data_IF_035138883064
#
_entry.id   IF_035138883064
#
_cell.length_a   1.000
_cell.length_b   1.000
_cell.length_c   1.000
_cell.angle_alpha   90.00
_cell.angle_beta   90.00
_cell.angle_gamma   90.00
#
_symmetry.space_group_name_H-M   'P 1'
#
loop_
_entity.id
_entity.type
_entity.pdbx_description
1 polymer ?
#
# COMPACT_ATOMS: atom_id res chain seq x y z
N UNK A 1 44.34 44.81 30.74
CA UNK A 1 44.36 43.38 31.76
C UNK A 1 43.62 42.12 31.15
N UNK A 2 44.07 40.89 31.24
CA UNK A 2 43.80 40.10 30.52
C UNK A 2 43.26 38.65 30.91
N UNK A 3 42.12 38.58 31.19
CA UNK A 3 41.27 36.91 31.38
C UNK A 3 39.95 36.64 31.36
N UNK A 4 39.58 36.17 29.90
CA UNK A 4 40.08 34.41 30.22
C UNK A 4 38.16 34.17 30.93
N UNK A 5 37.23 34.05 30.30
CA UNK A 5 36.05 32.71 30.84
C UNK A 5 35.15 32.52 29.82
N UNK A 6 35.28 32.23 28.81
CA UNK A 6 34.53 31.48 27.69
C UNK A 6 33.96 30.92 28.53
N UNK A 7 31.99 30.92 28.50
CA UNK A 7 31.20 29.64 28.77
C UNK A 7 29.93 29.66 27.43
N UNK A 8 30.61 29.05 27.31
CA UNK A 8 29.64 28.46 25.90
C UNK A 8 28.02 27.68 26.15
N UNK A 9 26.76 28.24 25.59
CA UNK A 9 25.83 27.70 26.03
C UNK A 9 24.77 27.73 24.67
N UNK A 10 24.85 26.07 24.26
CA UNK A 10 24.44 26.08 23.07
C UNK A 10 23.11 25.96 23.48
N UNK A 11 22.16 26.86 22.71
CA UNK A 11 20.85 27.03 22.72
C UNK A 11 20.34 26.93 21.75
N UNK A 12 20.33 25.31 21.37
CA UNK A 12 19.51 24.44 20.09
C UNK A 12 17.89 24.24 20.79
N UNK A 13 17.66 25.11 20.75
CA UNK A 13 16.30 24.35 20.59
C UNK A 13 16.06 24.24 19.24
N UNK A 14 15.83 23.37 18.31
CA UNK A 14 15.44 23.34 17.14
C UNK A 14 13.65 23.18 17.73
N UNK A 15 13.23 24.01 17.31
CA UNK A 15 11.55 23.84 16.87
C UNK A 15 11.82 22.65 15.76
N UNK A 16 11.09 21.59 16.18
CA UNK A 16 10.63 20.50 15.40
C UNK A 16 9.38 21.66 15.00
N UNK A 17 9.73 22.03 13.44
CA UNK A 17 7.99 21.99 12.59
C UNK A 17 7.58 20.99 12.35
N UNK A 18 6.64 20.41 12.98
CA UNK A 18 5.70 19.22 12.69
C UNK A 18 5.47 20.13 11.37
N UNK A 19 5.69 19.64 10.53
CA UNK A 19 5.24 19.69 8.95
C UNK A 19 4.34 18.58 9.25
N UNK A 20 3.05 19.04 9.59
CA UNK A 20 1.77 18.17 9.07
C UNK A 20 1.79 18.32 7.83
N UNK A 21 2.00 16.93 7.38
CA UNK A 21 2.20 16.90 5.94
C UNK A 21 0.41 16.93 5.79
N UNK A 22 0.19 17.46 4.83
CA UNK A 22 -1.42 17.44 4.17
C UNK A 22 -1.21 16.31 3.44
N UNK A 23 -1.64 14.79 3.98
CA UNK A 23 -2.01 13.71 3.58
C UNK A 23 -2.44 14.44 2.23
N UNK A 24 -1.97 14.30 1.13
CA UNK A 24 -2.64 14.50 -0.06
C UNK A 24 -3.51 13.98 -0.12
N UNK A 25 -5.25 14.55 -0.58
CA UNK A 25 -6.38 13.64 -0.41
C UNK A 25 -6.81 12.55 -0.73
N UNK A 26 -5.84 12.28 -2.03
CA UNK A 26 -5.82 10.77 -2.61
C UNK A 26 -5.06 9.59 -1.52
N UNK A 27 -4.14 9.65 -0.97
CA UNK A 27 -3.47 9.07 -0.10
C UNK A 27 -4.19 8.70 1.12
N UNK A 28 -5.69 9.38 1.99
CA UNK A 28 -6.35 9.52 3.08
C UNK A 28 -7.66 8.31 1.94
N UNK A 29 -7.80 8.61 0.97
CA UNK A 29 -8.83 7.62 -0.31
C UNK A 29 -8.50 6.66 -0.33
N UNK A 30 -7.14 6.60 -0.72
CA UNK A 30 -6.43 5.31 -0.78
C UNK A 30 -6.07 4.11 0.31
N UNK A 31 -5.86 4.75 1.47
CA UNK A 31 -5.89 4.35 2.70
C UNK A 31 -7.76 3.28 3.14
N UNK A 32 -8.45 3.96 2.98
CA UNK A 32 -9.70 3.52 3.43
C UNK A 32 -10.33 2.62 1.83
N UNK A 33 -9.87 2.95 1.07
CA UNK A 33 -9.87 1.63 0.21
C UNK A 33 -8.98 0.44 0.14
N UNK A 34 -8.37 0.49 0.56
CA UNK A 34 -7.01 -0.72 0.97
C UNK A 34 -7.90 -1.42 2.06
N UNK A 35 -8.21 -0.69 3.32
CA UNK A 35 -9.05 -1.11 4.17
C UNK A 35 -10.29 -1.57 4.29
N UNK A 36 -10.84 -1.51 2.78
CA UNK A 36 -12.09 -1.54 2.53
C UNK A 36 -11.95 -2.77 1.58
N UNK A 37 -10.99 -3.06 0.83
CA UNK A 37 -10.41 -4.48 -0.16
C UNK A 37 -9.98 -5.46 1.17
N UNK A 38 -9.15 -4.83 2.19
CA UNK A 38 -8.83 -6.15 3.38
C UNK A 38 -10.15 -6.57 4.09
N UNK A 39 -11.41 -5.68 4.06
CA UNK A 39 -12.94 -5.94 4.96
C UNK A 39 -13.14 -7.34 4.42
N UNK A 40 -12.94 -7.22 2.94
CA UNK A 40 -14.01 -7.53 1.95
C UNK A 40 -13.09 -9.25 1.92
N UNK A 41 -11.62 -9.48 1.95
CA UNK A 41 -11.17 -10.20 1.80
C UNK A 41 -10.97 -11.14 3.09
N UNK A 42 -11.64 -10.59 4.49
CA UNK A 42 -11.60 -10.76 5.89
C UNK A 42 -13.10 -11.93 5.70
N UNK A 43 -14.16 -10.91 4.95
CA UNK A 43 -15.26 -12.02 5.07
C UNK A 43 -15.34 -13.18 4.49
N UNK A 44 -14.60 -13.14 3.29
CA UNK A 44 -14.32 -14.46 2.40
C UNK A 44 -13.29 -15.36 2.47
N UNK A 45 -12.27 -15.02 3.79
CA UNK A 45 -10.86 -15.88 4.10
C UNK A 45 -10.48 -15.58 5.15
N UNK A 46 -11.07 -15.76 6.02
CA UNK A 46 -10.75 -15.38 7.79
C UNK A 46 -9.20 -15.27 7.69
N UNK A 47 -8.93 -13.50 7.87
CA UNK A 47 -7.13 -13.43 8.44
C UNK A 47 -7.25 -13.58 9.89
N UNK A 48 -6.26 -13.56 10.50
CA UNK A 48 -5.46 -12.91 11.43
C UNK A 48 -5.65 -11.84 11.38
N UNK A 49 -5.36 -11.16 12.90
CA UNK A 49 -5.35 -9.38 12.82
C UNK A 49 -3.19 -9.25 12.68
N UNK A 50 -3.02 -10.34 12.63
CA UNK A 50 -1.06 -10.07 11.67
C UNK A 50 -1.25 -9.65 9.96
N UNK A 51 -2.18 -11.13 9.47
CA UNK A 51 -2.17 -10.91 8.30
C UNK A 51 -3.07 -9.99 7.63
N UNK A 52 -4.19 -9.39 8.28
CA UNK A 52 -5.20 -8.19 8.59
C UNK A 52 -3.97 -6.80 7.76
N UNK A 53 -3.14 -6.66 9.07
CA UNK A 53 -2.53 -5.51 8.77
C UNK A 53 -1.65 -5.74 7.53
N UNK A 54 -0.86 -6.52 7.52
CA UNK A 54 -0.21 -7.17 6.25
C UNK A 54 -0.36 -7.04 5.03
N UNK A 55 -1.88 -7.51 4.82
CA UNK A 55 -2.47 -8.10 3.74
C UNK A 55 -3.06 -6.19 3.55
N UNK A 56 -3.38 -5.14 4.77
CA UNK A 56 -3.82 -3.85 4.14
C UNK A 56 -3.16 -3.36 3.61
N UNK A 57 -1.40 -3.13 4.20
CA UNK A 57 -0.27 -2.81 3.89
C UNK A 57 -0.14 -3.41 2.21
N UNK A 58 -0.17 -4.41 1.75
CA UNK A 58 -0.20 -5.18 0.69
C UNK A 58 -1.20 -4.23 -0.54
N UNK A 59 -2.43 -4.36 0.03
CA UNK A 59 -3.53 -3.87 -0.93
C UNK A 59 -3.16 -2.01 -1.27
N UNK A 60 -2.79 -1.91 -0.14
CA UNK A 60 -2.53 0.22 -0.24
C UNK A 60 -1.34 -0.13 -1.13
N UNK A 61 -0.49 -0.68 -1.35
CA UNK A 61 0.86 -0.43 -2.31
C UNK A 61 0.50 -1.18 -4.01
N UNK A 62 -0.65 -1.94 -4.03
CA UNK A 62 -1.06 -2.15 -5.12
C UNK A 62 -1.90 -0.94 -5.84
N UNK A 63 -2.89 -0.42 -4.94
CA UNK A 63 -3.83 0.88 -5.31
C UNK A 63 -2.50 2.11 -5.71
N UNK A 64 -1.56 2.30 -5.03
CA UNK A 64 -0.91 3.36 -4.96
C UNK A 64 0.01 2.87 -6.61
N UNK A 65 0.81 1.85 -6.80
CA UNK A 65 1.70 1.59 -8.12
C UNK A 65 0.98 1.43 -8.65
N UNK A 66 -0.85 0.76 -9.17
CA UNK A 66 -1.70 1.06 -9.75
C UNK A 66 -1.85 2.65 -10.50
N UNK A 67 -1.98 3.25 -9.38
CA UNK A 67 -2.34 4.90 -9.78
C UNK A 67 -0.57 5.42 -10.72
N UNK A 68 0.03 5.25 -10.35
CA UNK A 68 2.05 5.46 -10.60
C UNK A 68 1.86 4.65 -11.90
N UNK A 69 1.30 3.81 -12.40
CA UNK A 69 1.68 3.13 -13.56
C UNK A 69 0.37 3.83 -14.40
N UNK A 70 -0.62 3.95 -13.86
CA UNK A 70 -1.64 4.65 -15.07
C UNK A 70 -1.12 6.17 -15.26
N UNK A 71 -0.28 6.53 -14.62
CA UNK A 71 0.41 8.08 -14.87
C UNK A 71 1.53 7.85 -15.57
N UNK A 72 1.68 7.59 -15.28
CA UNK A 72 3.33 7.03 -16.22
C UNK A 72 3.22 6.66 -17.67
N UNK A 73 2.49 5.38 -18.04
CA UNK A 73 2.19 4.49 -18.91
C UNK A 73 0.84 5.23 -20.17
N UNK A 74 0.02 5.60 -19.47
CA UNK A 74 -1.35 6.16 -19.82
C UNK A 74 -1.42 6.44 -21.27
N UNK A 75 -0.10 7.26 -22.00
CA UNK A 75 -0.29 7.13 -23.16
C UNK A 75 -0.18 6.22 -24.01
N UNK A 76 0.23 5.09 -23.90
CA UNK A 76 0.96 3.82 -24.06
C UNK A 76 0.42 2.69 -23.49
N UNK A 77 -1.04 1.99 -24.54
CA UNK A 77 -2.11 1.19 -23.50
C UNK A 77 -1.19 0.15 -22.68
N UNK A 78 -0.28 -0.90 -24.59
CA UNK A 78 0.76 -2.19 -24.38
C UNK A 78 1.48 -1.97 -23.36
N UNK A 79 2.34 -0.55 -23.13
CA UNK A 79 3.40 -0.62 -21.62
C UNK A 79 2.66 -0.82 -20.62
N UNK A 80 1.12 -0.05 -20.37
CA UNK A 80 0.59 -0.16 -19.27
C UNK A 80 0.45 -1.34 -18.74
N UNK A 81 -0.37 -2.47 -20.12
CA UNK A 81 -0.96 -3.34 -20.07
C UNK A 81 0.03 -4.54 -19.47
N UNK A 82 1.39 -4.07 -19.11
CA UNK A 82 2.64 -5.24 -19.42
C UNK A 82 2.37 -4.46 -18.36
N UNK A 83 2.33 -3.62 -17.46
CA UNK A 83 2.92 -3.12 -16.20
C UNK A 83 2.51 -3.51 -15.41
N UNK A 84 1.37 -3.50 -15.50
CA UNK A 84 0.12 -3.87 -14.61
C UNK A 84 -0.13 -5.53 -14.46
N UNK A 85 0.05 -5.85 -15.40
CA UNK A 85 -0.32 -7.55 -15.26
C UNK A 85 0.98 -7.91 -14.37
N UNK A 86 2.25 -7.24 -14.80
CA UNK A 86 3.76 -7.41 -13.83
C UNK A 86 3.13 -7.17 -12.82
N UNK A 87 2.80 -6.21 -12.14
CA UNK A 87 2.29 -5.36 -10.99
C UNK A 87 1.55 -6.62 -10.58
N UNK A 88 0.55 -6.90 -10.97
CA UNK A 88 -0.83 -8.14 -10.65
C UNK A 88 0.04 -9.24 -9.68
N UNK A 89 1.40 -10.14 -10.54
CA UNK A 89 1.90 -11.15 -10.59
C UNK A 89 2.91 -10.64 -9.39
N UNK A 90 3.51 -10.01 -9.24
CA UNK A 90 4.22 -9.66 -7.70
C UNK A 90 3.30 -9.41 -6.55
N UNK A 91 2.07 -8.91 -6.88
CA UNK A 91 1.19 -8.88 -5.78
C UNK A 91 0.75 -9.86 -5.37
N UNK A 92 0.43 -10.86 -6.04
CA UNK A 92 0.01 -12.16 -6.07
C UNK A 92 0.82 -13.51 -4.73
N UNK A 93 2.14 -13.07 -5.72
CA UNK A 93 3.47 -13.48 -4.92
C UNK A 93 3.80 -13.05 -3.56
N UNK A 94 3.91 -11.79 -3.01
CA UNK A 94 3.42 -11.15 -2.11
C UNK A 94 2.49 -11.61 -1.03
N UNK A 95 1.00 -12.02 -1.81
CA UNK A 95 -0.31 -12.25 -1.14
C UNK A 95 0.14 -14.00 -0.37
N UNK A 96 0.94 -14.68 -1.15
CA UNK A 96 0.93 -15.79 -1.37
C UNK A 96 2.36 -16.21 0.22
N UNK A 97 2.85 -15.00 0.09
CA UNK A 97 3.89 -15.38 1.53
C UNK A 97 3.12 -14.60 2.50
N UNK A 98 1.63 -14.02 2.77
CA UNK A 98 1.19 -13.79 4.07
C UNK A 98 -0.13 -14.57 4.11
N UNK A 99 -0.30 -15.59 3.42
CA UNK A 99 -1.78 -16.42 3.67
C UNK A 99 -1.25 -17.76 3.53
N UNK A 100 -2.08 -18.82 4.36
CA UNK A 100 -1.96 -19.71 4.04
C UNK A 100 -2.68 -20.47 2.92
N UNK A 101 -1.78 -22.02 2.93
CA UNK A 101 -2.45 -22.76 1.53
C UNK A 101 -4.00 -22.72 1.50
N UNK A 102 -4.34 -22.67 2.62
CA UNK A 102 -6.21 -22.92 2.37
C UNK A 102 -6.53 -21.45 2.11
N UNK A 103 -6.32 -20.65 3.19
CA UNK A 103 -6.47 -19.39 2.21
C UNK A 103 -6.39 -18.46 0.80
N UNK A 104 -5.51 -18.91 0.58
CA UNK A 104 -4.74 -18.70 -0.84
C UNK A 104 -5.65 -19.17 -1.92
N UNK A 105 -6.04 -20.71 -1.56
CA UNK A 105 -6.67 -21.43 -2.14
C UNK A 105 -8.52 -20.69 -2.44
N UNK A 106 -9.06 -20.42 -1.50
CA UNK A 106 -10.16 -19.41 -1.54
C UNK A 106 -10.19 -17.98 -1.58
N UNK A 107 -9.03 -17.84 -2.12
CA UNK A 107 -8.77 -16.17 -2.70
C UNK A 107 -8.64 -16.46 -4.12
N UNK A 108 -8.22 -17.42 -4.76
CA UNK A 108 -7.93 -17.70 -6.02
C UNK A 108 -9.39 -18.07 -6.42
N UNK A 109 -10.30 -19.20 -6.02
CA UNK A 109 -12.18 -19.42 -6.23
C UNK A 109 -12.54 -17.65 -6.46
N UNK A 110 -12.02 -16.71 -4.94
CA UNK A 110 -12.93 -15.65 -5.36
C UNK A 110 -12.86 -15.01 -6.71
N UNK A 111 -11.39 -14.54 -6.60
CA UNK A 111 -11.03 -13.92 -8.24
C UNK A 111 -11.73 -14.78 -9.44
N UNK A 112 -11.68 -15.85 -9.65
CA UNK A 112 -12.23 -16.42 -10.72
C UNK A 112 -13.87 -16.32 -10.97
N UNK A 113 -14.29 -16.12 -9.65
CA UNK A 113 -15.74 -15.84 -9.62
C UNK A 113 -15.98 -14.61 -10.05
N UNK A 114 -15.14 -13.76 -10.06
CA UNK A 114 -15.18 -12.50 -10.46
C UNK A 114 -14.62 -11.97 -11.24
N UNK A 115 -14.21 -12.62 -12.49
CA UNK A 115 -13.41 -12.71 -13.76
C UNK A 115 -14.86 -13.83 -14.66
N UNK A 116 -15.48 -14.72 -14.18
CA UNK A 116 -16.26 -15.46 -15.12
C UNK A 116 -16.99 -14.22 -14.53
N UNK A 117 -18.06 -13.48 -14.22
CA UNK A 117 -19.54 -12.96 -13.82
C UNK A 117 -19.03 -11.45 -15.10
N UNK A 118 -17.62 -10.90 -15.40
CA UNK A 118 -17.76 -10.02 -16.16
C UNK A 118 -17.60 -10.46 -17.59
N UNK A 119 -17.30 -11.59 -18.12
CA UNK A 119 -17.40 -12.58 -19.19
C UNK A 119 -18.57 -12.60 -19.87
N UNK A 120 -20.26 -12.55 -18.91
CA UNK A 120 -21.35 -12.84 -19.29
C UNK A 120 -21.88 -11.71 -20.02
#
# INVERSE_FOLDING_TARGET
MKNFATILLLGAMCRAGSAQAAAPADGSRMSERAKTMTRQMAEKMPLSEGQYIKVRQLNLRLLTETAELRKQFGADATALDEALANMQMRYEWDLATILRPRQMALYDQTKLSMTAVNLQ
#
